data_IF_224934091391
#
_entry.id   IF_224934091391
#
_cell.length_a   1.000
_cell.length_b   1.000
_cell.length_c   1.000
_cell.angle_alpha   90.00
_cell.angle_beta   90.00
_cell.angle_gamma   90.00
#
_symmetry.space_group_name_H-M   'P 1'
#
loop_
_entity.id
_entity.type
_entity.pdbx_description
1 polymer ?
#
# COMPACT_ATOMS: atom_id res chain seq x y z
N UNK A 1 -3.92 4.55 -9.64
CA UNK A 1 -3.04 4.79 -8.95
C UNK A 1 -2.33 5.67 -7.98
N UNK A 2 -3.86 6.33 -7.40
CA UNK A 2 -3.27 7.06 -5.85
C UNK A 2 -2.27 6.61 -5.59
N UNK A 3 -2.51 4.76 -5.13
CA UNK A 3 -2.22 4.06 -4.23
C UNK A 3 -0.51 3.74 -3.88
N UNK A 4 0.42 3.88 -5.05
CA UNK A 4 1.42 3.73 -5.42
C UNK A 4 2.54 4.96 -5.04
N UNK A 5 3.64 4.93 -4.41
CA UNK A 5 4.56 5.88 -4.71
C UNK A 5 5.83 4.74 -4.50
N UNK A 6 6.74 5.72 -5.45
CA UNK A 6 8.02 4.99 -5.97
C UNK A 6 8.97 6.07 -5.01
N UNK A 7 9.26 7.51 -5.47
CA UNK A 7 9.90 8.62 -4.85
C UNK A 7 9.34 9.67 -3.87
N UNK A 8 7.83 9.32 -3.93
CA UNK A 8 6.92 10.44 -3.40
C UNK A 8 7.29 11.53 -4.04
N UNK A 9 7.57 11.75 -5.34
CA UNK A 9 7.27 13.04 -6.18
C UNK A 9 6.85 13.14 -7.05
N UNK A 10 6.07 13.49 -8.00
CA UNK A 10 5.39 13.48 -9.09
C UNK A 10 5.86 13.06 -10.31
N UNK A 11 5.20 12.33 -11.18
CA UNK A 11 6.06 12.39 -12.31
C UNK A 11 5.61 13.45 -13.20
N UNK A 12 7.23 13.73 -14.17
CA UNK A 12 6.91 14.60 -15.63
C UNK A 12 6.19 14.03 -16.62
N UNK A 13 6.24 12.59 -17.09
CA UNK A 13 5.67 12.02 -18.18
C UNK A 13 5.18 10.64 -17.61
N UNK A 14 4.72 10.30 -16.44
CA UNK A 14 4.35 8.88 -16.21
C UNK A 14 2.81 9.10 -17.03
N UNK A 15 2.26 7.87 -17.88
CA UNK A 15 0.56 8.20 -18.49
C UNK A 15 0.57 6.64 -18.22
N UNK A 16 -0.61 6.33 -18.40
CA UNK A 16 -1.65 5.63 -18.29
C UNK A 16 -2.92 6.10 -19.06
N UNK A 17 -2.78 5.06 -20.18
CA UNK A 17 -3.79 4.91 -21.47
C UNK A 17 -4.63 3.68 -21.38
N UNK A 18 -6.22 3.88 -21.55
CA UNK A 18 -7.13 3.10 -22.30
C UNK A 18 -7.26 3.24 -23.52
N UNK A 19 -7.16 1.69 -24.22
CA UNK A 19 -8.01 2.10 -25.66
C UNK A 19 -8.93 0.65 -25.74
N UNK A 20 -9.76 1.34 -26.04
CA UNK A 20 -11.25 0.72 -26.62
C UNK A 20 -11.25 0.10 -27.62
N UNK A 21 -11.58 -1.10 -28.80
CA UNK A 21 -11.67 -1.21 -29.68
C UNK A 21 -13.13 -1.09 -29.92
N UNK A 22 -14.01 -1.35 -29.09
CA UNK A 22 -15.24 -1.24 -29.08
C UNK A 22 -16.13 -3.32 -29.92
N UNK A 23 -15.01 -3.72 -30.29
CA UNK A 23 -14.81 -5.05 -30.82
C UNK A 23 -15.18 -6.24 -29.91
N UNK A 24 -15.81 -6.06 -28.54
CA UNK A 24 -15.99 -7.24 -27.60
C UNK A 24 -17.17 -7.94 -28.20
N UNK A 25 -17.74 -6.96 -28.94
CA UNK A 25 -19.28 -7.74 -28.67
C UNK A 25 -20.33 -7.77 -27.83
N UNK A 26 -19.79 -6.96 -26.92
CA UNK A 26 -20.98 -7.35 -25.53
C UNK A 26 -21.71 -5.44 -25.76
N UNK A 27 -23.26 -6.03 -25.24
CA UNK A 27 -23.81 -4.99 -25.16
C UNK A 27 -23.18 -3.39 -24.49
N UNK A 28 -23.19 -2.15 -24.74
CA UNK A 28 -23.19 -1.13 -24.43
C UNK A 28 -23.36 -0.89 -23.12
N UNK A 29 -22.54 -1.05 -21.81
CA UNK A 29 -22.65 -0.30 -20.60
C UNK A 29 -23.31 1.18 -20.66
N UNK A 30 -24.39 1.30 -20.42
CA UNK A 30 -25.03 3.20 -20.56
C UNK A 30 -25.02 3.67 -18.97
N UNK A 31 -26.13 2.32 -17.74
CA UNK A 31 -26.37 2.70 -16.91
C UNK A 31 -24.88 2.15 -15.71
N UNK A 32 -24.81 3.81 -15.02
CA UNK A 32 -24.24 3.42 -13.60
C UNK A 32 -25.56 3.54 -12.60
N UNK A 33 -25.82 2.69 -11.37
CA UNK A 33 -24.63 1.54 -10.99
C UNK A 33 -25.27 0.09 -11.46
N UNK A 34 -24.75 -0.03 -13.11
CA UNK A 34 -25.75 -2.20 -13.21
C UNK A 34 -24.42 -2.74 -13.06
N UNK A 35 -25.13 -3.97 -12.96
CA UNK A 35 -23.75 -5.10 -12.48
C UNK A 35 -22.91 -5.06 -13.45
N UNK A 36 -23.13 -4.57 -15.15
CA UNK A 36 -22.06 -5.16 -15.71
C UNK A 36 -20.93 -4.09 -15.09
N UNK A 37 -21.22 -2.93 -15.43
CA UNK A 37 -20.70 -1.47 -14.83
C UNK A 37 -19.70 -1.61 -13.61
N UNK A 38 -20.80 -2.65 -12.78
CA UNK A 38 -19.53 -2.67 -11.32
C UNK A 38 -18.46 -3.91 -11.71
N UNK A 39 -18.84 -5.15 -12.36
CA UNK A 39 -17.85 -5.63 -12.40
C UNK A 39 -16.78 -5.22 -13.41
N UNK A 40 -16.83 -4.60 -14.88
CA UNK A 40 -15.87 -3.69 -15.12
C UNK A 40 -15.21 -2.90 -14.42
N UNK A 41 -15.47 -2.16 -13.28
CA UNK A 41 -15.23 -1.25 -12.29
C UNK A 41 -14.24 -2.07 -11.50
N UNK A 42 -14.49 -3.24 -11.18
CA UNK A 42 -13.85 -4.21 -10.11
C UNK A 42 -12.25 -4.79 -11.40
N UNK A 43 -13.15 -5.76 -12.43
CA UNK A 43 -11.96 -5.80 -13.27
C UNK A 43 -10.26 -4.75 -13.34
N UNK A 44 -10.96 -3.68 -14.44
CA UNK A 44 -10.08 -2.36 -14.15
C UNK A 44 -9.34 -2.03 -12.96
N UNK A 45 -10.17 -2.51 -11.83
CA UNK A 45 -9.30 -1.49 -10.34
C UNK A 45 -8.33 -2.75 -10.33
N UNK A 46 -8.83 -4.13 -10.48
CA UNK A 46 -7.56 -5.18 -10.28
C UNK A 46 -6.82 -5.10 -11.18
N UNK A 47 -6.83 -4.80 -12.51
CA UNK A 47 -5.58 -4.18 -13.62
C UNK A 47 -4.84 -3.87 -13.26
N UNK A 48 -5.78 -1.78 -12.71
CA UNK A 48 -4.54 -1.23 -12.25
C UNK A 48 -4.03 -0.89 -11.12
N UNK A 49 -4.50 -2.03 -10.10
CA UNK A 49 -3.24 -2.27 -8.93
C UNK A 49 -2.06 -3.41 -9.60
N UNK A 50 -2.55 -4.70 -10.13
CA UNK A 50 -1.39 -5.29 -10.89
C UNK A 50 -0.27 -4.63 -11.44
N UNK A 51 -0.92 -3.76 -12.10
CA UNK A 51 0.15 -2.23 -12.76
C UNK A 51 1.01 -1.72 -11.84
N UNK A 52 0.24 -0.94 -10.67
CA UNK A 52 0.58 -0.45 -9.75
C UNK A 52 1.97 -0.94 -9.09
N UNK A 53 1.75 -2.30 -8.82
CA UNK A 53 2.69 -3.27 -8.29
C UNK A 53 4.23 -2.98 -9.05
N UNK A 54 3.84 -3.44 -10.23
CA UNK A 54 4.63 -3.75 -11.16
C UNK A 54 6.00 -2.44 -11.34
N UNK A 55 5.01 -1.45 -11.31
CA UNK A 55 5.72 -0.08 -11.82
C UNK A 55 6.48 0.13 -10.27
N UNK A 56 6.16 -0.38 -8.92
CA UNK A 56 6.71 0.18 -7.38
C UNK A 56 8.13 -0.92 -7.93
N UNK A 57 7.76 -2.46 -8.03
CA UNK A 57 8.74 -3.39 -8.33
C UNK A 57 10.18 -2.94 -9.00
N UNK A 58 9.75 -2.22 -9.86
CA UNK A 58 10.80 -2.35 -11.12
C UNK A 58 11.35 -0.40 -10.99
N UNK A 59 11.04 0.06 -9.90
CA UNK A 59 11.90 1.21 -9.51
C UNK A 59 13.04 1.12 -9.35
N UNK A 60 13.50 2.33 -10.35
CA UNK A 60 14.97 2.31 -10.42
C UNK A 60 15.97 2.01 -9.06
N UNK A 61 16.62 1.49 -8.92
CA UNK A 61 17.47 0.70 -7.78
C UNK A 61 16.71 0.29 -6.59
N UNK A 62 15.19 -0.06 -6.88
CA UNK A 62 14.63 -0.86 -5.70
C UNK A 62 15.11 -2.12 -5.45
N UNK A 63 15.12 -2.56 -4.65
CA UNK A 63 15.58 -3.80 -3.46
C UNK A 63 14.57 -4.69 -2.91
N UNK A 64 13.57 -3.78 -2.39
CA UNK A 64 12.43 -4.27 -1.98
C UNK A 64 11.09 -3.02 -1.83
N UNK A 65 10.41 -4.05 -2.02
CA UNK A 65 8.64 -3.99 -2.26
C UNK A 65 7.94 -3.55 -0.98
N UNK A 66 7.27 -2.98 -0.50
CA UNK A 66 7.15 -2.46 0.61
C UNK A 66 5.21 -2.18 0.16
N UNK A 67 4.81 -3.38 0.89
CA UNK A 67 3.45 -2.94 1.04
C UNK A 67 2.05 -2.92 2.35
N UNK A 68 2.15 -1.80 2.35
CA UNK A 68 1.35 -1.16 3.18
C UNK A 68 -0.23 -1.15 3.50
N UNK A 69 -1.22 -2.08 4.43
CA UNK A 69 -1.99 -2.64 4.38
C UNK A 69 -2.67 -2.16 5.67
N UNK A 70 -3.85 -1.11 5.92
CA UNK A 70 -4.54 -0.52 7.45
C UNK A 70 -6.06 -1.16 7.11
N UNK A 71 -6.22 -1.62 8.12
CA UNK A 71 -7.21 -1.95 8.70
C UNK A 71 -8.14 -1.42 10.05
N UNK A 72 -9.55 -1.56 9.75
CA UNK A 72 -10.12 -0.99 11.35
C UNK A 72 -10.02 0.73 10.99
N UNK A 73 -9.55 1.29 10.59
CA UNK A 73 -9.84 2.81 9.89
C UNK A 73 -11.54 2.96 10.42
N UNK A 74 -11.70 3.85 10.33
CA UNK A 74 -13.57 4.98 10.31
C UNK A 74 -13.77 4.51 8.60
N UNK A 75 -12.91 4.99 7.95
CA UNK A 75 -13.38 5.06 6.64
C UNK A 75 -12.39 4.34 5.51
N UNK A 76 -13.02 4.07 4.59
CA UNK A 76 -11.60 3.81 3.38
C UNK A 76 -10.80 4.91 2.84
N UNK A 77 -11.34 5.96 2.95
CA UNK A 77 -10.53 7.60 2.59
C UNK A 77 -9.60 7.89 3.72
N UNK A 78 -9.66 7.25 5.24
CA UNK A 78 -8.70 7.70 6.38
C UNK A 78 -8.19 6.41 5.80
N UNK A 79 -8.13 5.07 6.00
CA UNK A 79 -6.82 3.76 5.48
C UNK A 79 -5.90 4.45 4.40
N UNK A 80 -6.74 4.83 3.27
CA UNK A 80 -5.76 5.48 2.40
C UNK A 80 -4.57 6.43 3.05
N UNK A 81 -5.26 7.50 3.64
CA UNK A 81 -4.34 8.42 4.05
C UNK A 81 -3.40 8.03 4.97
N UNK A 82 -4.05 7.22 5.96
CA UNK A 82 -2.42 6.22 6.47
C UNK A 82 -1.18 5.22 5.43
N UNK A 83 -2.39 4.42 5.11
CA UNK A 83 -1.15 3.68 4.18
C UNK A 83 -0.33 4.61 3.24
N UNK A 84 -0.58 5.89 2.96
CA UNK A 84 0.45 6.73 1.93
C UNK A 84 1.07 7.09 2.38
N UNK A 85 0.72 7.97 3.84
CA UNK A 85 1.29 8.50 4.87
C UNK A 85 2.80 7.66 5.22
N UNK A 86 2.72 6.27 5.42
CA UNK A 86 3.93 5.74 6.04
C UNK A 86 4.28 4.87 4.76
N UNK A 87 3.88 4.54 3.51
CA UNK A 87 4.64 4.03 2.33
C UNK A 87 5.26 5.63 2.10
N UNK A 88 5.01 6.54 1.76
CA UNK A 88 5.93 8.24 1.83
C UNK A 88 7.00 8.62 2.25
N UNK A 89 6.48 7.78 4.00
CA UNK A 89 7.79 8.10 5.30
C UNK A 89 9.26 7.51 4.82
N UNK A 90 9.80 8.80 4.52
CA UNK A 90 11.48 8.48 4.31
C UNK A 90 12.32 7.66 5.24
N UNK A 91 11.63 7.86 6.93
CA UNK A 91 12.12 6.99 8.07
C UNK A 91 11.45 5.64 7.86
N UNK A 92 10.43 5.45 7.33
CA UNK A 92 9.92 4.21 7.44
C UNK A 92 10.30 3.49 6.46
N UNK A 93 10.47 4.03 4.93
CA UNK A 93 11.11 3.36 4.08
C UNK A 93 12.97 3.02 4.25
N UNK A 94 13.64 3.66 5.10
CA UNK A 94 15.03 3.90 5.92
C UNK A 94 14.88 2.52 6.54
N UNK A 95 13.88 2.51 7.34
CA UNK A 95 14.07 1.52 8.58
C UNK A 95 13.51 0.02 7.33
N UNK A 96 12.70 -0.29 6.43
CA UNK A 96 12.58 -1.31 5.75
C UNK A 96 14.00 -1.74 4.66
N UNK A 97 14.84 -0.60 4.05
CA UNK A 97 15.58 -0.93 3.27
C UNK A 97 16.71 -1.29 4.77
N UNK A 98 16.66 -0.95 5.49
CA UNK A 98 18.10 -1.36 6.72
C UNK A 98 17.82 -2.66 7.19
N UNK A 99 16.53 -3.39 6.65
CA UNK A 99 16.13 -4.65 7.63
C UNK A 99 15.81 -4.35 9.21
N UNK A 100 15.50 -3.21 9.42
CA UNK A 100 15.07 -2.55 11.01
C UNK A 100 13.81 -2.70 11.20
N UNK A 101 13.36 -3.66 12.15
CA UNK A 101 11.70 -3.96 12.05
C UNK A 101 11.41 -2.94 13.22
N UNK A 102 11.45 -1.22 12.66
CA UNK A 102 11.49 -0.02 13.33
C UNK A 102 9.45 -0.14 13.37
N UNK A 103 8.83 -0.33 14.34
CA UNK A 103 7.31 -0.05 14.60
C UNK A 103 7.39 1.40 15.00
N UNK A 104 8.11 2.17 15.57
CA UNK A 104 8.15 3.06 16.16
C UNK A 104 7.99 4.27 15.18
N UNK A 105 8.62 4.20 13.77
CA UNK A 105 8.28 5.04 12.37
C UNK A 105 7.29 4.73 12.20
N UNK A 106 7.17 3.59 11.59
CA UNK A 106 5.67 3.03 11.25
C UNK A 106 4.26 3.82 12.18
N UNK A 107 4.57 3.26 13.62
CA UNK A 107 3.46 4.11 14.53
C UNK A 107 3.76 6.52 14.08
N UNK A 108 5.17 6.71 14.60
CA UNK A 108 4.87 8.08 14.08
C UNK A 108 4.22 8.51 12.32
N UNK A 109 4.69 7.83 11.54
CA UNK A 109 4.24 7.89 10.24
C UNK A 109 2.40 7.56 9.98
N UNK A 110 2.09 7.13 11.11
CA UNK A 110 -0.06 6.62 10.77
C UNK A 110 -0.01 8.15 11.73
N UNK A 111 0.90 8.23 12.76
CA UNK A 111 -0.15 9.78 13.48
C UNK A 111 0.19 10.83 13.05
N UNK A 112 0.74 11.24 12.17
CA UNK A 112 0.71 12.29 11.36
C UNK A 112 0.10 12.15 9.84
N UNK A 113 -0.61 11.20 9.93
CA UNK A 113 -1.47 11.47 8.42
C UNK A 113 -2.81 12.02 8.26
N UNK A 114 -3.01 12.81 9.03
CA UNK A 114 -3.92 13.66 9.66
C UNK A 114 -5.50 12.77 10.17
N UNK A 115 -5.85 11.46 9.69
CA UNK A 115 -7.02 10.71 10.50
C UNK A 115 -6.85 10.60 11.94
N UNK A 116 -7.96 11.02 13.01
CA UNK A 116 -7.98 10.43 14.20
C UNK A 116 -8.27 9.67 14.57
N UNK A 117 -7.45 8.47 15.21
CA UNK A 117 -8.18 6.91 15.64
C UNK A 117 -6.85 6.91 17.18
N UNK A 118 -7.75 6.47 17.73
CA UNK A 118 -6.66 6.05 18.99
C UNK A 118 -5.69 5.02 19.11
N UNK A 119 -4.93 5.95 19.72
CA UNK A 119 -3.54 4.94 19.72
C UNK A 119 -3.15 3.45 20.59
N UNK A 120 -4.54 3.79 21.51
CA UNK A 120 -4.25 2.13 22.19
C UNK A 120 -5.03 1.10 21.58
N UNK A 121 -5.47 1.47 20.69
CA UNK A 121 -6.03 0.25 19.30
C UNK A 121 -5.33 0.03 18.22
N UNK A 122 -3.91 1.28 18.66
CA UNK A 122 -3.23 0.81 16.79
C UNK A 122 -1.82 -0.32 17.14
N UNK A 123 -2.38 -1.51 16.39
CA UNK A 123 -1.27 -2.32 15.99
C UNK A 123 -0.60 -2.52 14.94
N UNK A 124 0.52 -3.09 15.41
CA UNK A 124 1.49 -3.22 13.72
C UNK A 124 2.08 -4.46 13.62
N UNK A 125 2.21 -4.66 12.67
CA UNK A 125 3.12 -6.19 11.96
C UNK A 125 4.06 -5.76 11.18
N UNK A 126 5.28 -6.59 11.02
CA UNK A 126 6.12 -6.48 10.00
C UNK A 126 5.85 -8.54 9.33
N UNK A 127 5.10 -8.34 7.74
CA UNK A 127 4.62 -9.88 7.47
C UNK A 127 3.89 -11.07 8.91
N UNK A 128 4.30 -11.93 8.96
CA UNK A 128 3.52 -12.06 10.35
C UNK A 128 3.95 -12.52 11.38
N UNK A 129 4.86 -11.60 11.92
CA UNK A 129 5.34 -10.40 13.55
C UNK A 129 4.78 -9.56 13.84
N UNK A 130 4.14 -9.44 14.86
CA UNK A 130 3.73 -8.19 15.65
C UNK A 130 4.84 -7.83 15.94
N UNK A 131 4.81 -6.54 16.36
CA UNK A 131 5.90 -5.68 16.70
C UNK A 131 4.98 -4.63 17.97
N UNK A 132 3.50 -4.21 18.10
CA UNK A 132 2.71 -3.79 18.68
C UNK A 132 1.22 -3.97 18.41
N UNK A 133 1.08 -3.82 19.87
CA UNK A 133 -0.44 -4.59 20.19
C UNK A 133 -1.23 -3.40 20.88
N UNK A 134 -2.23 -2.92 20.38
CA UNK A 134 -2.79 -1.88 21.19
C UNK A 134 -2.19 -0.93 22.34
N UNK A 135 -1.29 -0.37 20.81
CA UNK A 135 -0.44 0.72 21.24
C UNK A 135 0.74 0.62 22.00
N UNK A 136 1.04 -0.92 22.70
CA UNK A 136 1.89 -0.92 23.26
C UNK A 136 3.19 -1.86 22.59
N UNK A 137 4.10 -1.84 22.54
CA UNK A 137 5.50 -2.68 22.20
C UNK A 137 5.32 -3.78 22.59
N UNK A 138 5.63 -4.81 21.45
CA UNK A 138 5.35 -6.63 21.64
C UNK A 138 7.07 -6.77 21.69
N UNK A 139 7.89 -8.10 22.69
CA UNK A 139 9.04 -8.32 22.26
C UNK A 139 8.74 -9.11 21.49
N UNK A 140 9.79 -9.00 20.15
CA UNK A 140 9.84 -9.76 19.00
C UNK A 140 11.20 -10.14 18.82
N UNK A 141 11.21 -10.90 17.99
CA UNK A 141 12.78 -11.50 17.57
C UNK A 141 13.33 -10.91 16.53
N UNK A 142 14.74 -9.56 16.12
CA UNK A 142 14.42 -8.71 14.76
C UNK A 142 14.62 -9.87 13.65
N UNK A 143 14.98 -10.92 13.79
CA UNK A 143 15.96 -12.10 12.51
C UNK A 143 14.59 -12.47 12.02
N UNK A 144 13.77 -13.14 12.65
CA UNK A 144 12.27 -13.53 12.28
C UNK A 144 11.44 -12.60 11.59
N UNK A 145 12.08 -10.80 11.92
CA UNK A 145 10.68 -9.97 11.40
C UNK A 145 11.42 -9.02 10.44
N UNK A 146 12.60 -9.56 10.22
CA UNK A 146 13.52 -9.25 8.77
C UNK A 146 13.21 -10.41 7.42
N UNK A 147 13.46 -11.59 8.10
CA UNK A 147 13.51 -12.76 7.59
C UNK A 147 11.93 -13.20 6.68
N UNK A 148 11.15 -12.64 7.10
CA UNK A 148 9.67 -12.72 6.64
C UNK A 148 9.03 -11.59 5.42
N UNK A 149 9.76 -10.48 5.43
CA UNK A 149 9.83 -9.73 4.33
C UNK A 149 10.53 -9.41 2.92
N UNK A 150 11.92 -10.92 3.31
CA UNK A 150 13.06 -10.41 1.79
C UNK A 150 12.34 -11.63 1.12
N UNK A 151 11.11 -11.59 0.39
CA UNK A 151 11.19 -12.51 -0.98
C UNK A 151 12.04 -12.03 -2.17
N UNK A 152 13.29 -12.24 -2.06
CA UNK A 152 14.39 -12.36 -3.21
C UNK A 152 13.49 -13.14 -4.43
N UNK A 153 13.06 -12.23 -5.33
CA UNK A 153 12.62 -13.34 -6.52
C UNK A 153 14.19 -13.17 -7.24
N UNK A 154 14.89 -14.46 -7.03
CA UNK A 154 16.00 -14.53 -7.99
C UNK A 154 15.44 -14.82 -9.35
#
# INVERSE_FOLDING_TARGET
CTQISVAGATSTNDTVVALASGKAGNSKIADEPSSAAKLLQRALTALCQGLCKMIAWDGEGANVLMEVIVEGADSREDARKIARSISSSSLAKSAIFGQDPNWGRIACAAGYAGPKFDVNSLDIALGETKLMEKGQPLPFDAEAATGGGAGRAS
#
